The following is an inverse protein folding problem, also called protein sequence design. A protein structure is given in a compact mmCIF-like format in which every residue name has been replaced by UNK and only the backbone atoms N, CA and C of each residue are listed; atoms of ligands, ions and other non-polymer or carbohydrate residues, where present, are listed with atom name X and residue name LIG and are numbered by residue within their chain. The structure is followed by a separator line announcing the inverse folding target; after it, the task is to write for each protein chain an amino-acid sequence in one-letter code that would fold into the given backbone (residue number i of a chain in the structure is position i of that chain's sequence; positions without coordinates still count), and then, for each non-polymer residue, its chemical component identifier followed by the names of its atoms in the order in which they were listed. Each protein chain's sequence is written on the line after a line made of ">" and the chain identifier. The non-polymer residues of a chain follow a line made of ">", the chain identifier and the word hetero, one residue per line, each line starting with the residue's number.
data_IF_981837003866
#
_entry.id   IF_981837003866
#
_cell.length_a   1.000
_cell.length_b   1.000
_cell.length_c   1.000
_cell.angle_alpha   90.00
_cell.angle_beta   90.00
_cell.angle_gamma   90.00
#
_symmetry.space_group_name_H-M   'P 1'
#
loop_
_entity.id
_entity.type
_entity.pdbx_description
1 polymer ?
#
# COMPACT_ATOMS: atom_id res chain seq x y z
N UNK A 1 -4.34 -12.62 -6.07
CA UNK A 1 -3.92 -13.52 -6.19
C UNK A 1 -2.25 -12.99 -5.64
N UNK A 2 -1.78 -13.55 -4.24
CA UNK A 2 -0.66 -12.97 -3.99
C UNK A 2 0.85 -12.94 -4.39
N UNK A 3 0.92 -14.45 -4.61
CA UNK A 3 2.36 -14.96 -5.53
C UNK A 3 2.40 -14.03 -6.51
N UNK A 4 1.67 -13.45 -7.44
CA UNK A 4 1.96 -12.70 -9.19
C UNK A 4 2.03 -11.39 -8.58
N UNK A 5 1.70 -10.82 -7.27
CA UNK A 5 1.44 -9.33 -7.31
C UNK A 5 2.73 -9.28 -6.31
N UNK A 6 3.40 -10.13 -5.58
CA UNK A 6 4.87 -9.89 -5.22
C UNK A 6 5.86 -10.28 -5.69
N UNK A 7 5.78 -10.71 -6.62
CA UNK A 7 6.77 -11.27 -8.49
C UNK A 7 6.78 -10.18 -8.68
N UNK A 8 5.72 -9.02 -9.00
CA UNK A 8 5.72 -7.72 -9.78
C UNK A 8 6.18 -6.63 -9.12
N UNK A 9 6.39 -7.00 -7.83
CA UNK A 9 6.62 -5.81 -7.09
C UNK A 9 8.13 -5.27 -7.22
N UNK A 10 8.63 -4.04 -6.88
CA UNK A 10 10.07 -4.10 -7.26
C UNK A 10 10.87 -4.31 -5.95
N UNK A 11 11.85 -5.10 -6.44
CA UNK A 11 13.02 -5.96 -5.59
C UNK A 11 12.23 -7.69 -5.32
N UNK A 12 11.18 -8.11 -5.84
CA UNK A 12 10.22 -8.71 -5.66
C UNK A 12 10.18 -9.05 -4.25
N UNK A 13 9.78 -8.19 -3.64
CA UNK A 13 9.14 -7.92 -2.33
C UNK A 13 8.12 -6.82 -1.63
N UNK A 14 7.47 -7.01 -0.61
CA UNK A 14 6.67 -6.73 -0.41
C UNK A 14 6.34 -6.20 1.28
N UNK A 15 6.23 -5.39 1.63
CA UNK A 15 6.05 -5.17 3.66
C UNK A 15 4.26 -4.51 3.25
N UNK A 16 3.58 -5.67 4.37
CA UNK A 16 2.34 -5.65 4.71
C UNK A 16 2.22 -5.50 6.31
N UNK A 17 1.82 -4.10 6.59
CA UNK A 17 0.86 -3.95 8.43
C UNK A 17 -0.37 -3.39 8.13
N UNK A 18 -0.77 -4.26 8.49
CA UNK A 18 -2.55 -3.83 8.73
C UNK A 18 -2.79 -3.51 10.26
N UNK A 19 -3.21 -2.22 10.83
CA UNK A 19 -3.13 -1.73 11.82
C UNK A 19 -5.17 -1.75 12.01
N UNK A 20 -5.40 -2.74 12.90
CA UNK A 20 -6.64 -3.01 13.16
C UNK A 20 -7.99 -1.56 13.99
N UNK A 21 -6.86 -0.56 14.60
CA UNK A 21 -7.65 0.30 15.16
C UNK A 21 -7.76 1.35 14.44
N UNK A 22 -6.35 1.79 13.72
CA UNK A 22 -7.12 3.10 12.00
C UNK A 22 -7.62 2.12 10.99
N UNK A 23 -8.28 0.84 10.76
CA UNK A 23 -8.57 0.31 9.39
C UNK A 23 -8.07 0.71 8.45
N UNK A 24 -6.69 0.15 8.66
CA UNK A 24 -6.04 1.02 7.45
C UNK A 24 -4.58 -0.10 7.08
N UNK A 25 -4.89 -0.24 5.64
CA UNK A 25 -3.56 -1.21 5.38
C UNK A 25 -2.38 -0.24 4.63
N UNK A 26 -0.97 -0.97 5.35
CA UNK A 26 0.11 -0.04 4.95
C UNK A 26 0.57 -1.13 3.74
N UNK A 27 1.10 -0.83 2.63
CA UNK A 27 2.01 -1.27 1.53
C UNK A 27 3.26 -0.68 1.08
N UNK A 28 4.67 -0.97 1.64
CA UNK A 28 5.50 -0.87 1.27
C UNK A 28 6.51 -1.58 0.15
N UNK A 29 7.23 -0.86 -0.81
CA UNK A 29 8.15 -2.01 -1.40
C UNK A 29 9.38 -1.57 -1.30
N UNK A 30 9.68 -0.13 -0.41
CA UNK A 30 11.07 0.13 0.00
C UNK A 30 11.38 0.25 1.66
N UNK A 31 12.35 -0.03 2.17
CA UNK A 31 12.78 0.04 3.57
C UNK A 31 14.15 0.85 3.84
N UNK A 32 14.57 1.75 4.22
CA UNK A 32 13.14 2.76 5.08
C UNK A 32 12.21 3.45 3.93
N UNK A 33 10.68 3.02 4.97
CA UNK A 33 10.32 3.96 3.65
C UNK A 33 9.88 5.43 3.59
N UNK A 34 10.56 6.06 3.66
CA UNK A 34 10.62 7.40 4.10
C UNK A 34 9.92 8.45 2.35
N UNK A 35 8.61 8.65 2.54
CA UNK A 35 7.48 9.51 1.95
C UNK A 35 8.79 10.67 1.73
N UNK A 36 8.64 11.30 0.39
CA UNK A 36 8.98 12.92 0.74
C UNK A 36 7.92 13.49 0.04
N UNK A 37 7.00 12.57 -0.84
CA UNK A 37 5.08 13.47 -1.19
C UNK A 37 4.28 12.12 -0.63
N UNK A 38 3.02 12.67 -0.70
CA UNK A 38 1.94 11.61 -1.07
C UNK A 38 0.58 12.51 -1.48
N UNK A 39 -0.37 11.69 -1.91
CA UNK A 39 -1.47 11.97 -3.03
C UNK A 39 -2.52 11.20 -2.00
N UNK A 40 -3.72 12.11 -2.10
CA UNK A 40 -5.04 11.30 -1.68
C UNK A 40 -5.79 10.59 -2.94
N UNK A 41 -6.68 9.39 -3.30
CA UNK A 41 -7.33 9.49 -4.16
C UNK A 41 -9.00 9.30 -3.93
N UNK A 42 -9.42 9.70 -4.60
CA UNK A 42 -11.23 9.39 -4.53
C UNK A 42 -11.41 7.72 -4.09
N UNK A 43 -10.26 6.90 -3.95
CA UNK A 43 -10.75 5.77 -3.74
C UNK A 43 -9.79 5.35 -2.48
N UNK A 44 -9.94 6.12 -1.43
CA UNK A 44 -9.44 5.76 -0.11
C UNK A 44 -8.09 5.58 0.53
N UNK A 45 -7.24 5.43 -0.85
CA UNK A 45 -5.87 5.25 -1.09
C UNK A 45 -5.19 6.20 -1.27
N UNK A 46 -4.25 6.44 -0.13
CA UNK A 46 -2.78 7.17 -0.41
C UNK A 46 -2.15 6.71 -0.82
N UNK A 47 -1.66 7.08 -2.20
CA UNK A 47 -0.24 7.05 -2.75
C UNK A 47 1.20 7.70 -2.11
N UNK A 48 2.09 6.95 -1.77
CA UNK A 48 3.67 7.27 -1.29
C UNK A 48 4.67 7.22 -2.33
N UNK A 49 4.92 8.39 -2.62
CA UNK A 49 6.36 8.68 -3.19
C UNK A 49 8.00 9.48 -2.38
N UNK A 50 8.71 8.99 -2.86
CA UNK A 50 10.02 9.28 -3.08
C UNK A 50 10.46 9.59 -4.19
N UNK A 51 10.53 11.07 -4.60
CA UNK A 51 10.65 12.11 -5.46
C UNK A 51 9.54 11.50 -6.67
N UNK A 52 10.20 10.80 -8.21
CA UNK A 52 8.96 10.25 -9.01
C UNK A 52 8.66 8.80 -8.59
N UNK A 53 8.98 8.45 -7.53
CA UNK A 53 9.32 6.62 -7.09
C UNK A 53 7.88 6.51 -6.22
N UNK A 54 7.32 5.68 -6.96
CA UNK A 54 6.23 5.25 -5.86
C UNK A 54 6.79 4.16 -4.72
N UNK A 55 6.86 4.31 -3.95
CA UNK A 55 7.32 3.40 -2.63
C UNK A 55 6.08 2.76 -1.59
N UNK A 56 5.60 2.91 -1.81
CA UNK A 56 4.36 2.76 -1.05
C UNK A 56 2.92 2.93 -1.01
N UNK A 57 1.40 2.46 -0.22
CA UNK A 57 0.61 2.71 -0.39
C UNK A 57 -0.31 2.73 1.06
N UNK A 58 -0.82 3.44 1.74
CA UNK A 58 -1.70 3.23 2.68
C UNK A 58 -3.28 3.39 2.18
N UNK A 59 -3.64 2.24 2.33
CA UNK A 59 -5.08 1.63 1.75
C UNK A 59 -6.14 2.07 3.38
N UNK A 60 -6.87 2.87 3.12
CA UNK A 60 -7.75 3.33 4.13
C UNK A 60 -9.36 2.45 3.92
N UNK A 61 -9.98 2.35 5.39
CA UNK A 61 -11.25 1.49 5.23
C UNK A 61 -10.99 0.35 4.53
N UNK A 62 -9.60 -0.25 5.06
CA UNK A 62 -9.03 -1.70 4.42
C UNK A 62 -10.20 -2.91 4.63
N UNK A 63 -10.97 -2.93 5.39
CA UNK A 63 -11.88 -3.94 5.91
C UNK A 63 -12.84 -4.25 4.75
N UNK A 64 -13.47 -2.61 4.69
CA UNK A 64 -14.28 -2.95 3.33
C UNK A 64 -14.25 -3.37 2.24
N UNK A 65 -13.09 -2.85 1.57
CA UNK A 65 -12.50 -3.91 0.18
C UNK A 65 -12.28 -5.41 0.19
N UNK A 66 -12.76 -5.88 1.44
CA UNK A 66 -12.10 -7.40 1.09
C UNK A 66 -13.84 -7.95 0.73
N UNK A 67 -14.92 -7.54 0.71
CA UNK A 67 -16.21 -7.75 0.54
C UNK A 67 -16.79 -7.97 -1.30
N UNK A 68 -15.78 -7.19 -1.75
CA UNK A 68 -15.80 -7.03 -3.37
C UNK A 68 -15.70 -7.69 -4.28
N UNK A 69 -14.30 -8.66 -3.98
CA UNK A 69 -13.42 -9.82 -4.31
C UNK A 69 -14.07 -11.12 -4.03
N UNK A 70 -15.49 -11.70 -3.58
CA UNK A 70 -16.15 -12.70 -3.34
C UNK A 70 -16.40 -12.77 -4.55
#
# INVERSE_FOLDING_TARGET
>A
KLIPAVNRAPKHAVWLTYDAEADTLYVNYKKPSHATDSEMTDDDVIVRYAGEEVIGYTVLHASKRAKESA
#
